data_IF_943812408068
#
_entry.id   IF_943812408068
#
_cell.length_a   1.000
_cell.length_b   1.000
_cell.length_c   1.000
_cell.angle_alpha   90.00
_cell.angle_beta   90.00
_cell.angle_gamma   90.00
#
_symmetry.space_group_name_H-M   'P 1'
#
loop_
_entity.id
_entity.type
_entity.pdbx_description
1 polymer ?
#
# COMPACT_ATOMS: atom_id res chain seq x y z
N UNK A 1 -5.24 -10.29 10.66
CA UNK A 1 -4.34 -9.62 10.00
C UNK A 1 -2.90 -9.08 10.95
N UNK A 2 -2.99 -8.23 11.93
CA UNK A 2 -2.62 -7.18 12.85
C UNK A 2 -1.70 -8.12 13.98
N UNK A 3 -2.15 -9.72 14.30
CA UNK A 3 -2.25 -10.28 15.25
C UNK A 3 -0.84 -10.88 14.50
N UNK A 4 -0.52 -10.97 13.45
CA UNK A 4 0.60 -12.12 12.88
C UNK A 4 1.55 -10.82 12.28
N UNK A 5 1.63 -9.84 12.20
CA UNK A 5 2.95 -8.51 11.71
C UNK A 5 3.40 -7.75 12.47
N UNK A 6 2.47 -7.40 13.78
CA UNK A 6 2.15 -6.32 14.59
C UNK A 6 3.18 -6.71 15.67
N UNK A 7 3.90 -7.55 15.93
CA UNK A 7 4.88 -7.94 16.65
C UNK A 7 4.08 -8.15 18.37
N UNK A 8 3.08 -8.41 18.54
CA UNK A 8 1.64 -8.36 19.62
C UNK A 8 1.03 -6.84 19.75
N UNK A 9 0.24 -6.26 18.32
CA UNK A 9 -0.38 -5.02 18.50
C UNK A 9 0.61 -3.89 18.43
N UNK A 10 1.71 -4.08 18.19
CA UNK A 10 2.98 -2.49 18.25
C UNK A 10 2.89 -2.18 16.87
N UNK A 11 2.18 -2.27 15.85
CA UNK A 11 2.15 -1.87 14.26
C UNK A 11 1.61 -0.80 14.45
N UNK A 12 1.26 -0.09 13.36
CA UNK A 12 1.24 0.98 13.02
C UNK A 12 0.35 0.87 11.30
N UNK A 13 -0.88 1.45 11.15
CA UNK A 13 -1.31 1.24 9.77
C UNK A 13 -2.06 2.56 9.58
N UNK A 14 -1.71 2.78 8.39
CA UNK A 14 -2.30 3.99 7.46
C UNK A 14 -3.37 3.91 6.38
N UNK A 15 -4.75 4.48 6.94
CA UNK A 15 -5.97 4.92 5.88
C UNK A 15 -5.62 5.22 4.88
N UNK A 16 -5.43 4.80 3.16
CA UNK A 16 -5.08 5.75 2.23
C UNK A 16 -6.64 6.11 1.48
N UNK A 17 -7.01 7.07 1.18
CA UNK A 17 -7.84 7.11 0.11
C UNK A 17 -7.49 7.07 -1.07
N UNK A 18 -7.87 6.37 -2.04
CA UNK A 18 -7.51 5.81 -3.45
C UNK A 18 -8.04 6.46 -4.25
N UNK A 19 -9.21 7.27 -4.41
CA UNK A 19 -9.30 8.76 -4.97
C UNK A 19 -8.64 9.37 -5.38
N UNK A 20 -8.33 10.32 -3.77
CA UNK A 20 -7.77 11.22 -3.56
C UNK A 20 -6.04 11.04 -4.19
N UNK A 21 -5.53 9.37 -3.68
CA UNK A 21 -4.50 9.60 -4.14
C UNK A 21 -4.11 9.12 -5.49
N UNK A 22 -5.28 8.99 -5.98
CA UNK A 22 -5.19 8.57 -8.17
C UNK A 22 -4.97 7.99 -8.28
N UNK A 23 -5.32 6.88 -7.54
CA UNK A 23 -5.08 5.08 -7.39
C UNK A 23 -6.20 4.78 -8.38
N UNK A 24 -7.27 5.22 -9.17
CA UNK A 24 -8.60 4.85 -9.45
C UNK A 24 -8.68 5.18 -11.05
N UNK A 25 -8.04 5.87 -11.36
CA UNK A 25 -7.29 6.39 -13.02
C UNK A 25 -7.81 5.29 -13.91
N UNK A 26 -8.16 4.52 -14.62
CA UNK A 26 -8.39 3.39 -15.72
C UNK A 26 -7.59 3.92 -16.87
N UNK A 27 -6.89 4.99 -16.91
CA UNK A 27 -6.18 5.51 -17.63
C UNK A 27 -4.71 5.71 -18.06
N UNK A 28 -4.69 6.19 -16.36
CA UNK A 28 -3.36 5.68 -15.80
C UNK A 28 -2.49 4.58 -15.55
N UNK A 29 -3.73 3.42 -15.35
CA UNK A 29 -3.02 2.28 -14.59
C UNK A 29 -4.11 1.09 -15.33
N UNK A 30 -3.14 -0.08 -15.53
CA UNK A 30 -3.93 -1.22 -15.96
C UNK A 30 -4.57 -1.87 -15.04
N UNK A 31 -4.34 -2.04 -13.78
CA UNK A 31 -5.19 -2.25 -12.89
C UNK A 31 -5.66 -1.04 -12.17
N UNK A 32 -6.18 -0.34 -12.14
CA UNK A 32 -6.71 0.64 -10.67
C UNK A 32 -6.77 -0.24 -9.63
N UNK A 33 -7.13 0.78 -8.59
CA UNK A 33 -7.16 0.09 -7.62
C UNK A 33 -8.82 -0.20 -6.90
N UNK A 34 -9.85 0.23 -7.59
CA UNK A 34 -11.32 -0.21 -7.16
C UNK A 34 -11.75 -1.36 -8.33
N UNK A 35 -10.47 -1.97 -9.45
CA UNK A 35 -10.22 -3.50 -10.19
C UNK A 35 -9.41 -3.93 -9.58
N UNK A 36 -8.98 -3.53 -8.39
CA UNK A 36 -7.98 -4.56 -7.69
C UNK A 36 -7.89 -5.74 -6.71
N UNK A 37 -9.14 -6.20 -7.00
CA UNK A 37 -9.49 -6.76 -5.79
C UNK A 37 -8.53 -8.24 -5.85
N UNK A 38 -8.00 -8.88 -5.11
CA UNK A 38 -7.39 -10.15 -5.21
C UNK A 38 -8.71 -11.22 -5.49
N UNK A 39 -8.61 -11.79 -6.46
CA UNK A 39 -9.62 -13.76 -6.17
C UNK A 39 -8.97 -14.40 -5.47
N UNK A 40 -9.58 -14.76 -4.38
CA UNK A 40 -8.83 -15.91 -4.03
C UNK A 40 -9.44 -17.22 -4.33
N UNK A 41 -8.74 -18.23 -5.00
CA UNK A 41 -8.92 -19.77 -5.62
C UNK A 41 -8.49 -20.78 -4.37
N UNK A 42 -8.59 -21.45 -4.25
CA UNK A 42 -8.63 -22.98 -4.07
C UNK A 42 -7.36 -23.89 -4.93
N UNK A 43 -7.29 -23.76 -6.43
CA UNK A 43 -6.95 -24.01 -7.47
C UNK A 43 -6.96 -22.88 -8.68
N UNK A 44 -5.95 -23.30 -9.15
CA UNK A 44 -5.44 -22.46 -10.21
C UNK A 44 -6.58 -22.48 -11.53
N UNK A 45 -7.55 -21.51 -11.80
CA UNK A 45 -8.04 -21.52 -12.85
C UNK A 45 -7.49 -22.01 -14.32
N UNK A 46 -8.13 -23.34 -14.53
CA UNK A 46 -7.94 -24.13 -15.57
C UNK A 46 -8.14 -23.56 -17.22
N UNK A 47 -8.93 -22.04 -16.99
CA UNK A 47 -8.91 -21.32 -18.53
C UNK A 47 -7.98 -20.90 -19.34
N UNK A 48 -7.73 -21.91 -20.75
CA UNK A 48 -6.84 -21.18 -21.18
C UNK A 48 -6.95 -19.68 -21.66
N UNK A 49 -6.35 -18.93 -21.14
CA UNK A 49 -5.63 -17.68 -21.24
C UNK A 49 -6.01 -17.78 -22.93
N UNK A 50 -7.10 -17.79 -23.81
CA UNK A 50 -6.94 -17.34 -25.21
C UNK A 50 -6.24 -16.16 -25.38
N UNK A 51 -5.23 -16.19 -25.08
CA UNK A 51 -4.09 -14.57 -25.07
C UNK A 51 -3.56 -14.82 -26.86
N UNK A 52 -3.25 -14.33 -27.91
CA UNK A 52 -2.91 -14.99 -28.94
C UNK A 52 -0.91 -14.41 -28.74
N UNK A 53 -0.23 -14.51 -29.82
CA UNK A 53 1.46 -14.17 -29.64
C UNK A 53 1.55 -12.80 -29.24
N UNK A 54 0.49 -12.07 -30.42
CA UNK A 54 1.28 -10.85 -30.35
C UNK A 54 0.52 -10.17 -29.35
N UNK A 55 -0.39 -10.43 -28.73
CA UNK A 55 -0.47 -9.64 -27.46
C UNK A 55 0.04 -10.07 -25.83
N UNK A 56 0.61 -11.21 -26.44
CA UNK A 56 2.08 -11.55 -25.49
C UNK A 56 3.32 -10.63 -25.60
N UNK A 57 3.74 -10.62 -26.68
CA UNK A 57 4.66 -10.19 -26.88
C UNK A 57 4.71 -8.22 -26.47
N UNK A 58 3.27 -7.92 -27.03
CA UNK A 58 2.70 -6.83 -26.05
C UNK A 58 2.55 -6.58 -24.96
N UNK A 59 2.99 -7.28 -23.88
CA UNK A 59 3.06 -7.30 -22.08
C UNK A 59 4.24 -6.02 -22.26
N UNK A 60 3.76 -4.83 -21.40
CA UNK A 60 4.39 -3.90 -21.20
C UNK A 60 4.15 -2.35 -22.27
N UNK A 61 3.28 -2.65 -23.29
CA UNK A 61 2.64 -1.77 -23.82
C UNK A 61 1.44 -1.66 -23.84
N UNK A 62 0.87 -0.55 -22.85
CA UNK A 62 -0.27 0.12 -22.64
C UNK A 62 -1.16 0.08 -23.57
N UNK A 63 -0.77 0.54 -25.09
CA UNK A 63 -1.30 0.98 -26.29
C UNK A 63 -1.88 -0.40 -26.57
N UNK A 64 -1.44 -1.45 -26.67
CA UNK A 64 -2.39 -2.78 -26.69
C UNK A 64 -2.91 -3.27 -25.81
N UNK A 65 -2.19 -3.37 -24.73
CA UNK A 65 -2.25 -4.25 -23.22
C UNK A 65 -3.22 -3.25 -22.45
N UNK A 66 -4.78 -3.32 -22.02
CA UNK A 66 -5.46 -2.71 -21.72
C UNK A 66 -6.37 -3.75 -20.96
N UNK A 67 -6.60 -3.11 -19.57
CA UNK A 67 -8.00 -3.79 -19.04
C UNK A 67 -9.44 -4.07 -19.69
N UNK A 68 -9.42 -3.14 -20.33
CA UNK A 68 -11.04 -3.22 -21.40
C UNK A 68 -10.93 -4.29 -22.24
N UNK A 69 -9.78 -4.99 -23.34
CA UNK A 69 -9.65 -5.65 -24.31
C UNK A 69 -8.72 -7.04 -23.63
N UNK A 70 -8.06 -6.71 -22.05
CA UNK A 70 -7.60 -8.10 -21.26
C UNK A 70 -7.77 -8.26 -20.32
N UNK A 71 -8.65 -7.86 -19.68
CA UNK A 71 -9.85 -8.18 -18.18
C UNK A 71 -9.39 -9.80 -17.81
N UNK A 72 -9.36 -11.16 -18.83
CA UNK A 72 -9.28 -11.84 -18.28
C UNK A 72 -7.86 -12.78 -17.79
N UNK A 73 -7.11 -12.05 -19.01
CA UNK A 73 -5.75 -12.32 -19.26
C UNK A 73 -4.80 -11.73 -17.37
N UNK A 74 -5.52 -10.27 -17.39
CA UNK A 74 -4.86 -9.58 -16.54
C UNK A 74 -5.18 -9.74 -14.70
N UNK A 75 -6.69 -10.55 -14.97
CA UNK A 75 -7.03 -10.96 -13.55
C UNK A 75 -6.17 -12.41 -13.35
N UNK A 76 -6.00 -12.91 -14.70
CA UNK A 76 -5.05 -14.40 -14.14
C UNK A 76 -3.71 -14.06 -13.98
N UNK A 77 -2.84 -12.99 -14.64
CA UNK A 77 -1.98 -12.97 -14.05
C UNK A 77 -1.27 -12.19 -12.91
N UNK A 78 -2.12 -11.32 -12.77
CA UNK A 78 -1.77 -10.06 -11.74
C UNK A 78 -3.40 -10.11 -10.07
N UNK A 79 -4.57 -10.89 -10.43
CA UNK A 79 -5.23 -11.05 -9.29
C UNK A 79 -5.59 -12.29 -8.64
N UNK A 80 -5.28 -13.49 -9.33
CA UNK A 80 -5.52 -14.30 -8.58
C UNK A 80 -4.46 -14.90 -8.04
N UNK A 81 -4.72 -15.34 -6.32
CA UNK A 81 -4.07 -15.98 -5.37
C UNK A 81 -4.34 -17.09 -4.48
N UNK A 82 -3.47 -18.04 -4.12
CA UNK A 82 -4.38 -19.14 -3.11
C UNK A 82 -5.12 -18.62 -2.42
N UNK A 83 -6.44 -19.54 -1.75
CA UNK A 83 -7.14 -19.46 -0.72
C UNK A 83 -6.48 -19.19 0.94
N UNK A 84 -5.76 -19.97 1.04
CA UNK A 84 -4.45 -19.98 1.92
C UNK A 84 -4.39 -18.81 2.50
N UNK A 85 -4.32 -17.44 1.37
CA UNK A 85 -3.65 -16.20 1.86
C UNK A 85 -5.13 -15.27 1.70
N UNK A 86 -6.62 -15.68 2.16
CA UNK A 86 -7.81 -14.56 2.15
C UNK A 86 -7.66 -14.18 3.26
N UNK A 87 -6.50 -14.26 4.23
CA UNK A 87 -6.81 -13.45 5.58
C UNK A 87 -6.26 -12.20 5.49
N UNK A 88 -5.07 -12.08 4.21
CA UNK A 88 -4.72 -10.79 3.80
C UNK A 88 -5.22 -9.42 3.43
N UNK A 89 -6.39 -9.64 2.99
CA UNK A 89 -7.30 -8.98 2.25
C UNK A 89 -6.29 -7.66 1.18
N UNK A 90 -6.10 -8.37 0.23
CA UNK A 90 -5.11 -7.31 -1.17
C UNK A 90 -5.50 -6.91 -2.12
N UNK A 91 -5.30 -5.34 -2.10
CA UNK A 91 -5.52 -4.66 -3.44
C UNK A 91 -4.69 -4.24 -4.05
N UNK A 92 -4.04 -5.19 -5.39
CA UNK A 92 -3.25 -4.65 -6.53
C UNK A 92 -3.29 -3.14 -7.52
N UNK A 93 -2.46 -2.31 -7.36
CA UNK A 93 -3.00 -1.61 -8.45
C UNK A 93 -1.32 -1.88 -9.28
N UNK A 94 -1.71 -2.00 -10.61
CA UNK A 94 -0.84 -2.05 -11.58
C UNK A 94 -0.28 -1.29 -12.51
N UNK A 95 0.90 -0.66 -12.92
CA UNK A 95 1.42 0.18 -13.49
C UNK A 95 2.07 0.20 -14.37
N UNK A 96 1.84 0.40 -15.75
CA UNK A 96 2.91 0.60 -17.19
C UNK A 96 4.00 1.17 -16.82
N UNK A 97 5.23 1.03 -16.71
CA UNK A 97 6.01 2.29 -16.84
C UNK A 97 7.00 2.05 -18.32
N UNK A 98 6.63 1.29 -18.57
CA UNK A 98 7.30 0.92 -20.27
C UNK A 98 8.04 2.26 -20.88
N UNK A 99 6.85 3.31 -20.85
CA UNK A 99 7.71 4.41 -21.70
C UNK A 99 8.19 5.55 -20.75
N UNK A 100 8.98 5.37 -19.48
CA UNK A 100 10.14 5.89 -18.79
C UNK A 100 11.12 5.39 -19.54
N UNK A 101 11.75 6.18 -19.79
CA UNK A 101 13.56 6.24 -20.59
C UNK A 101 14.24 5.38 -19.16
N UNK A 102 14.36 4.68 -18.02
CA UNK A 102 15.10 3.48 -17.10
C UNK A 102 16.24 2.87 -18.03
N UNK A 103 17.12 3.48 -18.32
CA UNK A 103 17.79 2.30 -19.00
C UNK A 103 18.24 1.28 -18.37
N UNK A 104 18.59 0.29 -18.49
CA UNK A 104 18.95 -1.33 -18.23
C UNK A 104 19.95 -1.28 -17.10
N UNK A 105 21.14 -0.89 -17.82
CA UNK A 105 22.04 0.06 -17.35
C UNK A 105 21.79 1.16 -16.72
N UNK A 106 22.91 0.95 -15.05
CA UNK A 106 23.19 2.34 -14.89
C UNK A 106 23.00 3.58 -15.17
N UNK A 107 21.38 4.10 -15.12
CA UNK A 107 20.53 5.67 -16.11
C UNK A 107 21.76 6.55 -14.40
N UNK A 108 21.78 7.30 -15.04
CA UNK A 108 22.12 8.95 -14.01
C UNK A 108 20.83 9.00 -14.18
N UNK A 109 20.03 8.99 -14.82
CA UNK A 109 18.65 9.41 -14.60
C UNK A 109 17.78 8.70 -13.48
N UNK A 110 17.19 9.44 -12.39
CA UNK A 110 16.97 8.79 -11.26
C UNK A 110 14.87 9.19 -11.15
N UNK A 111 14.53 10.43 -12.24
CA UNK A 111 13.18 11.02 -11.97
C UNK A 111 13.02 10.68 -13.41
N UNK A 112 12.09 10.03 -13.48
CA UNK A 112 10.62 9.98 -15.01
C UNK A 112 9.82 11.11 -15.17
N UNK A 113 8.56 11.22 -15.39
CA UNK A 113 7.61 11.74 -15.90
C UNK A 113 6.40 10.64 -16.78
N UNK A 114 5.33 9.93 -15.84
CA UNK A 114 4.64 9.17 -16.32
C UNK A 114 3.61 9.88 -16.47
N UNK A 115 3.03 9.90 -17.67
CA UNK A 115 1.45 10.05 -17.71
C UNK A 115 1.10 11.21 -17.11
N UNK A 116 1.82 12.22 -16.73
CA UNK A 116 1.82 13.87 -16.16
C UNK A 116 2.06 13.60 -14.26
N UNK A 117 2.63 12.38 -13.82
CA UNK A 117 2.92 12.39 -12.48
C UNK A 117 4.84 11.68 -12.67
N UNK A 118 4.76 12.37 -11.74
CA UNK A 118 6.91 12.10 -11.30
C UNK A 118 7.06 10.60 -10.37
N UNK A 119 7.77 9.98 -10.83
CA UNK A 119 8.36 8.92 -10.60
C UNK A 119 9.89 8.77 -10.28
N UNK A 120 10.19 8.32 -8.87
CA UNK A 120 11.44 8.12 -8.98
C UNK A 120 12.17 6.52 -8.67
N UNK A 121 13.18 6.56 -9.38
CA UNK A 121 13.93 5.35 -9.58
C UNK A 121 14.86 5.13 -8.07
N UNK A 122 14.77 4.13 -7.50
CA UNK A 122 15.46 4.06 -6.02
C UNK A 122 16.16 2.40 -6.68
N UNK A 123 17.83 2.82 -6.95
CA UNK A 123 17.98 1.38 -7.50
C UNK A 123 18.98 1.10 -6.19
N UNK A 124 18.53 -0.54 -6.07
CA UNK A 124 18.78 -0.97 -4.92
C UNK A 124 19.89 -2.30 -5.34
N UNK A 125 20.64 -3.08 -4.41
CA UNK A 125 21.98 -4.22 -5.29
C UNK A 125 20.91 -5.12 -5.71
N UNK A 126 19.64 -5.36 -5.85
CA UNK A 126 18.99 -6.42 -6.82
C UNK A 126 18.15 -5.74 -7.70
N UNK A 127 17.69 -4.96 -7.74
CA UNK A 127 16.32 -4.52 -8.61
C UNK A 127 16.01 -3.00 -8.17
N UNK A 128 15.69 -2.34 -9.36
CA UNK A 128 15.32 -0.70 -9.37
C UNK A 128 14.11 -1.20 -8.69
N UNK A 129 13.50 -0.47 -7.62
CA UNK A 129 12.07 -0.10 -7.55
C UNK A 129 11.84 1.26 -7.96
N UNK A 130 10.39 1.74 -8.14
CA UNK A 130 9.74 2.82 -8.84
C UNK A 130 8.90 3.68 -7.88
N UNK A 131 9.41 4.43 -7.47
CA UNK A 131 8.72 5.27 -6.24
C UNK A 131 8.02 6.39 -6.75
N UNK A 132 5.99 6.57 -6.15
CA UNK A 132 5.41 7.87 -6.48
C UNK A 132 5.34 8.50 -4.80
N UNK A 133 5.26 9.77 -5.16
CA UNK A 133 4.62 10.09 -3.77
C UNK A 133 2.94 10.03 -4.27
N UNK A 134 2.86 9.80 -2.41
CA UNK A 134 1.09 9.95 -2.44
C UNK A 134 0.80 11.21 -1.74
N UNK A 135 -0.36 11.78 -2.86
CA UNK A 135 -0.79 13.27 -1.77
C UNK A 135 -1.20 13.22 -0.54
N UNK A 136 -1.03 14.37 0.26
CA UNK A 136 -0.91 14.68 1.57
C UNK A 136 -2.50 14.15 1.78
N UNK A 137 -3.19 15.15 1.16
CA UNK A 137 -4.93 15.11 1.21
C UNK A 137 -5.35 13.47 1.21
N UNK A 138 -4.31 11.97 0.74
CA UNK A 138 -4.95 11.47 0.42
C UNK A 138 -4.64 10.36 2.12
N UNK A 139 -4.34 10.88 2.38
CA UNK A 139 -3.78 10.05 4.30
C UNK A 139 -5.37 10.30 5.23
N UNK A 140 -6.20 9.63 5.30
CA UNK A 140 -7.43 10.30 5.78
C UNK A 140 -6.87 9.80 7.56
N UNK A 141 -6.73 8.45 8.13
CA UNK A 141 -6.51 7.99 9.74
C UNK A 141 -5.06 7.27 9.62
N UNK A 142 -5.20 6.88 10.64
CA UNK A 142 -3.86 5.80 11.15
C UNK A 142 -4.26 5.44 12.12
N UNK A 143 -4.46 4.37 12.57
CA UNK A 143 -4.29 3.25 13.48
C UNK A 143 -2.96 2.80 14.02
N UNK A 144 -2.90 3.15 15.55
CA UNK A 144 -1.91 2.55 16.49
C UNK A 144 -1.94 1.40 16.82
N UNK A 145 -1.51 -0.12 17.52
CA UNK A 145 -1.79 -0.66 18.27
C UNK A 145 -1.77 -0.45 19.74
N UNK A 146 -2.53 -0.88 20.35
CA UNK A 146 -2.34 -0.65 21.82
C UNK A 146 -1.05 -0.94 22.77
N UNK A 147 -0.33 -1.92 22.28
CA UNK A 147 1.02 -2.28 22.67
C UNK A 147 2.13 -1.16 22.25
N UNK A 148 1.88 -1.05 21.16
CA UNK A 148 2.71 0.36 20.58
C UNK A 148 2.58 1.39 21.26
N UNK A 149 1.60 1.92 21.31
CA UNK A 149 1.09 3.17 22.29
C UNK A 149 1.06 2.97 23.70
N UNK A 150 1.37 1.55 24.37
CA UNK A 150 1.57 1.61 25.79
C UNK A 150 2.86 1.83 25.86
N UNK A 151 3.95 1.16 25.22
CA UNK A 151 5.19 0.98 25.21
C UNK A 151 5.92 2.40 25.55
N UNK A 152 4.96 3.13 23.98
CA UNK A 152 5.91 4.31 24.07
C UNK A 152 5.48 5.21 25.09
N UNK A 153 4.45 5.32 25.60
CA UNK A 153 4.01 5.89 27.30
C UNK A 153 4.55 5.21 28.19
N UNK A 154 5.23 4.50 28.59
CA UNK A 154 6.23 3.87 29.73
C UNK A 154 7.56 4.19 29.28
N UNK A 155 8.00 4.45 27.97
CA UNK A 155 9.49 4.70 27.70
C UNK A 155 9.38 6.38 28.12
N UNK A 156 8.32 6.76 27.77
CA UNK A 156 8.51 8.24 27.96
C UNK A 156 8.37 8.63 29.86
N UNK A 157 7.40 7.69 30.32
CA UNK A 157 7.31 7.64 32.51
C UNK A 157 8.39 7.86 32.59
N UNK A 158 9.31 6.72 31.95
CA UNK A 158 10.65 6.08 32.77
C UNK A 158 11.72 7.15 32.08
N UNK A 159 11.32 7.95 31.22
CA UNK A 159 12.65 9.20 30.78
C UNK A 159 12.63 10.30 31.23
N UNK A 160 10.88 10.81 31.89
CA UNK A 160 10.78 12.13 32.43
C UNK A 160 11.42 11.85 33.78
N UNK A 161 11.97 10.65 34.40
CA UNK A 161 12.38 10.65 36.06
C UNK A 161 13.77 10.55 35.17
N UNK A 162 14.56 10.87 34.25
CA UNK A 162 15.64 11.01 34.04
C UNK A 162 15.96 12.27 33.82
N UNK A 163 15.14 13.17 33.73
CA UNK A 163 15.26 14.74 33.22
C UNK A 163 16.03 14.79 31.72
N UNK A 164 15.72 13.89 30.83
CA UNK A 164 16.12 13.74 29.23
C UNK A 164 14.72 14.74 28.47
N UNK A 165 15.09 15.75 27.96
CA UNK A 165 13.97 16.28 27.46
C UNK A 165 14.05 16.00 26.03
N UNK A 166 13.16 15.06 25.29
CA UNK A 166 12.48 14.32 23.98
C UNK A 166 11.17 14.79 23.84
N UNK A 167 11.21 15.07 22.60
CA UNK A 167 9.69 15.08 21.94
C UNK A 167 9.01 13.94 21.60
N UNK A 168 7.79 14.14 22.46
CA UNK A 168 7.06 12.82 22.88
C UNK A 168 6.71 12.01 21.08
N UNK A 169 7.41 10.91 20.45
CA UNK A 169 6.75 10.14 18.93
C UNK A 169 5.03 10.60 18.85
N UNK A 170 4.58 10.16 19.98
CA UNK A 170 2.95 9.97 19.89
C UNK A 170 2.44 11.23 20.54
N UNK A 171 2.69 12.42 20.58
CA UNK A 171 2.38 13.75 20.37
C UNK A 171 2.72 14.39 19.28
N UNK A 172 3.94 14.44 18.90
CA UNK A 172 4.51 14.56 17.36
C UNK A 172 3.45 14.23 16.04
N UNK A 173 2.87 12.92 16.41
CA UNK A 173 1.99 12.19 15.62
C UNK A 173 0.62 12.97 15.72
N UNK A 174 0.32 13.09 17.00
CA UNK A 174 -1.23 13.87 16.95
C UNK A 174 -0.91 15.18 16.67
N UNK A 175 -0.21 15.74 16.88
CA UNK A 175 -0.17 17.55 16.41
C UNK A 175 0.06 17.40 14.52
N UNK A 176 0.50 16.35 13.99
CA UNK A 176 0.76 15.88 12.37
C UNK A 176 -0.72 15.67 12.35
N UNK A 177 -1.29 14.89 12.71
CA UNK A 177 -2.72 14.59 12.52
C UNK A 177 -3.50 15.69 12.71
N UNK A 178 -3.78 16.34 14.06
CA UNK A 178 -4.50 17.63 13.86
C UNK A 178 -4.65 18.57 13.03
N UNK A 179 -2.94 18.55 12.75
CA UNK A 179 -2.57 20.09 11.41
C UNK A 179 -3.01 19.46 10.47
N UNK A 180 -3.10 17.94 9.90
CA UNK A 180 -3.10 17.64 8.55
C UNK A 180 -4.78 17.13 8.63
N UNK A 181 -6.02 17.18 9.53
CA UNK A 181 -6.89 16.91 10.16
C UNK A 181 -7.34 15.29 9.44
N UNK A 182 -6.01 14.42 9.93
CA UNK A 182 -6.43 13.19 9.88
C UNK A 182 -6.45 12.58 11.14
N UNK A 183 -7.80 11.46 11.32
CA UNK A 183 -7.98 10.83 12.30
C UNK A 183 -6.85 9.90 13.09
N UNK A 184 -6.53 10.00 14.36
CA UNK A 184 -6.09 8.97 14.59
C UNK A 184 -6.50 7.90 15.87
N UNK A 185 -6.63 6.77 15.67
CA UNK A 185 -6.99 5.45 16.84
C UNK A 185 -5.96 4.90 16.67
N UNK A 186 -6.26 4.46 17.99
CA UNK A 186 -5.87 3.12 19.06
C UNK A 186 -6.54 1.92 19.03
N UNK A 187 -6.41 0.73 18.52
CA UNK A 187 -6.67 -0.20 18.42
C UNK A 187 -5.96 -1.27 19.16
N UNK A 188 -6.85 -1.94 20.37
CA UNK A 188 -7.19 -3.01 21.34
C UNK A 188 -7.64 -4.30 20.63
N UNK A 189 -7.77 -5.10 21.35
CA UNK A 189 -8.72 -6.53 21.35
C UNK A 189 -9.80 -6.98 22.39
N UNK A 190 -11.04 -6.40 22.20
CA UNK A 190 -12.10 -7.19 23.18
C UNK A 190 -11.67 -8.49 23.33
N UNK A 191 -11.37 -9.15 24.52
CA UNK A 191 -10.55 -10.41 24.88
C UNK A 191 -12.28 -11.56 24.92
N UNK A 192 -13.46 -10.84 25.62
CA UNK A 192 -14.68 -11.21 25.78
C UNK A 192 -15.51 -11.48 24.60
N UNK A 193 -15.30 -10.57 23.49
CA UNK A 193 -15.93 -10.47 22.12
C UNK A 193 -15.03 -11.04 21.26
N UNK A 194 -13.93 -11.09 20.93
CA UNK A 194 -12.67 -11.46 20.12
C UNK A 194 -13.31 -10.61 18.98
N UNK A 195 -12.90 -9.29 19.13
CA UNK A 195 -13.25 -8.10 18.47
C UNK A 195 -12.51 -7.08 18.83
N UNK A 196 -12.09 -6.54 17.71
CA UNK A 196 -10.86 -5.51 17.44
C UNK A 196 -11.75 -4.77 18.01
N UNK A 197 -11.39 -3.14 18.72
CA UNK A 197 -12.17 -2.13 19.45
C UNK A 197 -11.26 -0.44 18.94
N UNK A 198 -11.25 0.16 18.42
CA UNK A 198 -10.72 1.48 17.81
C UNK A 198 -11.13 2.50 18.97
N UNK A 199 -10.52 3.18 19.30
CA UNK A 199 -10.71 4.43 20.16
C UNK A 199 -10.06 5.17 19.43
N UNK A 200 -10.47 6.68 19.61
CA UNK A 200 -10.00 8.13 19.09
C UNK A 200 -9.05 8.35 20.22
N UNK A 201 -7.78 8.83 19.44
CA UNK A 201 -6.99 9.44 19.95
C UNK A 201 -6.93 10.83 19.87
N UNK A 202 -7.86 11.62 21.04
CA UNK A 202 -7.73 13.27 20.58
C UNK A 202 -6.24 13.36 21.04
#
# INVERSE_FOLDING_TARGET
MWSHYGDCYKGMVIGIDTVKAGFENDEQYIIPAHRGEIIYVNTAPKATNNINDEDLMAIGDSSVMSWKKHERFLKHAFLYKSVCWAYEEEVRIVKNISSANFTYHYSSKKEEIIDGLVWNRLQLETRPIYLRDIPEEAFMEIYIGENCYRDQMRKQKNKAQQDVELSDPIERLKATCQRKSISLYRVGVDVERWLLMKQEIK
#
